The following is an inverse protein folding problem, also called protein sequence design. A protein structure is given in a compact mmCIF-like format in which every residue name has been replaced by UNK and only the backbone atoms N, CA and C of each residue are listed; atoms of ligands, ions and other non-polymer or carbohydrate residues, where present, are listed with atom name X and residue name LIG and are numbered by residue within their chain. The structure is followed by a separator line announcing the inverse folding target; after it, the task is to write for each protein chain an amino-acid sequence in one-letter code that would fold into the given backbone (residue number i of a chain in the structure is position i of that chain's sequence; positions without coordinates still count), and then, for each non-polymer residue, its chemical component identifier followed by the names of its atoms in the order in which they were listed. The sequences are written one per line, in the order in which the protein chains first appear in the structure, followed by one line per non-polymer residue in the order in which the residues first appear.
data_IF_039840251957
#
_entry.id   IF_039840251957
#
_cell.length_a   1.000
_cell.length_b   1.000
_cell.length_c   1.000
_cell.angle_alpha   90.00
_cell.angle_beta   90.00
_cell.angle_gamma   90.00
#
_symmetry.space_group_name_H-M   'P 1'
#
loop_
_entity.id
_entity.type
_entity.pdbx_description
1 polymer ?
#
# COMPACT_ATOMS: atom_id res chain seq x y z
N UNK A 1 17.02 -9.90 3.17
CA UNK A 1 17.73 -9.69 1.76
C UNK A 1 17.84 -8.31 1.39
N UNK A 2 16.92 -7.45 1.67
CA UNK A 2 17.07 -5.89 0.99
C UNK A 2 17.53 -5.25 2.56
N UNK A 3 17.38 -5.34 3.62
CA UNK A 3 18.49 -4.82 4.92
C UNK A 3 19.99 -5.46 4.72
N UNK A 4 20.14 -5.91 3.53
CA UNK A 4 21.65 -6.65 3.93
C UNK A 4 22.15 -6.47 2.31
N UNK A 5 21.58 -5.39 1.79
CA UNK A 5 22.46 -4.93 0.52
C UNK A 5 23.26 -3.58 1.25
N UNK A 6 24.81 -3.64 0.92
CA UNK A 6 25.98 -2.74 0.51
C UNK A 6 25.77 -1.59 -0.24
N UNK A 7 25.59 -0.86 0.03
CA UNK A 7 25.53 0.50 -0.87
C UNK A 7 24.56 0.87 -1.87
N UNK A 8 23.59 0.31 -1.81
CA UNK A 8 22.96 -0.25 -2.86
C UNK A 8 22.62 1.28 -3.84
N UNK A 9 22.37 1.25 -5.08
CA UNK A 9 22.35 2.64 -6.19
C UNK A 9 20.88 2.63 -6.43
N UNK A 10 19.74 3.75 -5.56
CA UNK A 10 18.88 3.63 -5.73
C UNK A 10 18.29 4.11 -7.07
N UNK A 11 18.92 4.79 -7.64
CA UNK A 11 18.70 6.17 -8.41
C UNK A 11 18.56 5.01 -9.71
N UNK A 12 19.31 4.12 -9.76
CA UNK A 12 19.44 3.08 -10.93
C UNK A 12 17.63 2.81 -11.36
N UNK A 13 17.79 3.17 -12.97
CA UNK A 13 16.54 3.04 -13.76
C UNK A 13 16.35 1.39 -14.24
N UNK A 14 14.89 1.05 -14.27
CA UNK A 14 14.50 0.52 -15.96
C UNK A 14 13.44 0.96 -16.39
N UNK A 15 13.84 1.03 -17.70
CA UNK A 15 12.72 1.37 -18.55
C UNK A 15 11.67 0.70 -18.78
N UNK A 16 10.36 1.44 -17.86
CA UNK A 16 8.80 0.50 -17.96
C UNK A 16 8.16 1.06 -19.42
N UNK A 17 7.86 0.06 -20.12
CA UNK A 17 6.85 -0.05 -21.15
C UNK A 17 6.44 1.68 -21.80
N UNK A 18 5.57 1.33 -20.35
CA UNK A 18 4.09 2.68 -20.30
C UNK A 18 4.80 4.34 -18.93
N UNK A 19 5.80 3.71 -18.37
CA UNK A 19 6.06 4.41 -17.30
C UNK A 19 7.31 5.40 -17.71
N UNK A 20 7.85 4.95 -18.47
CA UNK A 20 9.26 5.40 -18.80
C UNK A 20 10.57 4.76 -17.66
N UNK A 21 11.53 5.79 -17.22
CA UNK A 21 12.28 5.06 -16.49
C UNK A 21 11.45 5.18 -15.12
N UNK A 22 12.22 4.17 -14.28
CA UNK A 22 11.64 4.08 -12.77
C UNK A 22 12.72 3.51 -12.28
N UNK A 23 13.02 4.22 -11.22
CA UNK A 23 14.41 4.11 -10.36
C UNK A 23 13.89 3.17 -9.49
N UNK A 24 14.90 2.07 -8.85
CA UNK A 24 14.89 1.07 -7.76
C UNK A 24 14.12 1.75 -6.34
N UNK A 25 14.77 2.60 -6.35
CA UNK A 25 13.89 3.06 -4.70
C UNK A 25 12.16 3.69 -5.37
N UNK A 26 12.19 4.41 -6.12
CA UNK A 26 10.87 4.96 -6.22
C UNK A 26 9.91 3.34 -6.77
N UNK A 27 10.32 2.51 -6.95
CA UNK A 27 9.70 1.44 -7.38
C UNK A 27 9.12 0.27 -5.55
N UNK A 28 9.97 0.78 -5.35
CA UNK A 28 9.90 -0.01 -3.73
C UNK A 28 8.99 1.03 -3.11
N UNK A 29 9.27 2.08 -2.63
CA UNK A 29 8.22 3.03 -2.63
C UNK A 29 6.45 2.67 -2.73
N UNK A 30 6.42 2.63 -4.08
CA UNK A 30 5.23 2.27 -4.56
C UNK A 30 4.79 0.79 -4.39
N UNK A 31 5.72 -0.01 -4.19
CA UNK A 31 5.38 -1.02 -3.42
C UNK A 31 4.94 -1.44 -2.28
N UNK A 32 5.81 -0.66 -1.35
CA UNK A 32 5.04 -0.54 0.35
C UNK A 32 4.00 0.32 -0.16
N UNK A 33 3.71 1.21 -0.90
CA UNK A 33 1.95 1.95 -0.92
C UNK A 33 0.99 1.05 -1.65
N UNK A 34 1.33 0.37 -2.37
CA UNK A 34 0.59 -0.73 -2.82
C UNK A 34 -0.08 -2.11 -1.59
N UNK A 35 1.02 -1.99 -0.44
CA UNK A 35 0.36 -2.67 0.34
C UNK A 35 -0.86 -1.93 1.34
N UNK A 36 -0.46 -0.82 1.67
CA UNK A 36 -1.30 0.18 1.99
C UNK A 36 -2.62 0.22 1.14
N UNK A 37 -2.76 0.18 0.39
CA UNK A 37 -3.90 -0.21 -0.41
C UNK A 37 -4.65 -0.87 -0.09
N UNK A 38 -3.64 -2.73 -0.31
CA UNK A 38 -4.24 -3.71 0.39
C UNK A 38 -5.07 -3.61 1.80
N UNK A 39 -3.97 -3.20 2.07
CA UNK A 39 -4.95 -3.26 4.34
C UNK A 39 -6.15 -1.99 3.94
N UNK A 40 -6.41 -1.01 3.68
CA UNK A 40 -6.92 -0.48 3.15
C UNK A 40 -8.45 -1.26 3.06
N UNK A 41 -8.24 -2.06 1.52
CA UNK A 41 -9.38 -2.70 1.04
C UNK A 41 -9.72 -3.95 1.89
N UNK A 42 -9.00 -4.53 2.54
CA UNK A 42 -9.46 -5.83 3.19
C UNK A 42 -10.31 -4.76 4.69
N UNK A 43 -9.88 -3.87 5.47
CA UNK A 43 -10.30 -3.22 6.23
C UNK A 43 -12.15 -2.68 6.05
N UNK A 44 -12.19 -1.99 4.81
CA UNK A 44 -13.30 -1.97 4.11
C UNK A 44 -14.21 -2.53 4.12
N UNK A 45 -14.08 -3.97 3.58
CA UNK A 45 -14.80 -5.38 3.61
C UNK A 45 -15.08 -5.53 5.07
N UNK A 46 -13.99 -5.40 6.18
CA UNK A 46 -14.41 -5.85 7.56
C UNK A 46 -15.11 -4.67 8.08
N UNK A 47 -14.64 -3.65 7.80
CA UNK A 47 -15.58 -2.35 8.57
C UNK A 47 -17.47 -2.61 8.22
N UNK A 48 -17.46 -2.80 6.46
CA UNK A 48 -18.86 -2.80 6.23
C UNK A 48 -19.68 -4.21 6.93
N UNK A 49 -18.67 -5.20 7.12
CA UNK A 49 -19.12 -6.24 7.53
C UNK A 49 -19.49 -6.38 9.01
N UNK A 50 -18.54 -5.12 9.51
CA UNK A 50 -19.24 -4.64 11.16
C UNK A 50 -20.33 -4.18 11.27
N UNK A 51 -20.60 -3.51 10.47
CA UNK A 51 -21.30 -2.90 10.43
C UNK A 51 -22.85 -3.73 10.13
N UNK A 52 -22.95 -4.41 9.39
CA UNK A 52 -24.27 -5.20 8.68
C UNK A 52 -24.25 -6.03 10.02
N UNK A 53 -23.51 -6.80 10.43
CA UNK A 53 -23.92 -8.12 11.82
C UNK A 53 -24.24 -6.92 12.84
N UNK A 54 -23.66 -5.97 13.15
CA UNK A 54 -23.96 -5.41 14.29
C UNK A 54 -25.74 -4.35 14.10
N UNK A 55 -25.65 -4.28 13.26
CA UNK A 55 -26.87 -3.11 13.15
C UNK A 55 -26.27 -1.95 13.70
N UNK A 56 -25.21 -1.54 14.34
CA UNK A 56 -24.72 -0.39 15.14
C UNK A 56 -24.37 0.59 14.56
N UNK A 57 -24.59 2.22 15.34
CA UNK A 57 -23.74 3.21 14.70
C UNK A 57 -22.40 3.31 14.79
N UNK A 58 -21.16 3.14 14.39
CA UNK A 58 -20.16 3.21 14.77
C UNK A 58 -19.15 4.97 14.47
N UNK A 59 -20.59 5.57 13.96
CA UNK A 59 -19.82 6.85 14.33
C UNK A 59 -19.11 7.54 15.03
N UNK A 60 -18.96 6.53 16.32
CA UNK A 60 -18.23 7.31 17.62
C UNK A 60 -16.82 6.74 17.24
N UNK A 61 -16.64 5.90 16.28
CA UNK A 61 -15.16 5.21 16.03
C UNK A 61 -14.46 6.38 14.99
N UNK A 62 -15.52 7.36 14.23
CA UNK A 62 -14.93 8.25 13.36
C UNK A 62 -15.21 8.10 11.88
N UNK A 63 -14.90 8.46 10.88
CA UNK A 63 -15.37 8.73 9.44
C UNK A 63 -14.32 7.57 9.01
N UNK A 64 -15.04 6.42 7.99
CA UNK A 64 -14.28 5.81 7.36
C UNK A 64 -13.79 6.08 6.07
#
# INVERSE_FOLDING_TARGET
WLRNLQAPEWENTLDHAEMGPISAGRFLANWQAHDYMHIRQILRVQHAYLTHTTGQDLAYAGPW
#
